data_IF_706242943384
#
_entry.id   IF_706242943384
#
_cell.length_a   1.000
_cell.length_b   1.000
_cell.length_c   1.000
_cell.angle_alpha   90.00
_cell.angle_beta   90.00
_cell.angle_gamma   90.00
#
_symmetry.space_group_name_H-M   'P 1'
#
loop_
_entity.id
_entity.type
_entity.pdbx_description
1 polymer ?
#
# COMPACT_ATOMS: atom_id res chain seq x y z
N UNK A 1 -0.36 -8.08 19.46
CA UNK A 1 0.13 -9.69 19.23
C UNK A 1 0.22 -10.67 20.53
N UNK A 2 0.07 -10.41 21.42
CA UNK A 2 0.01 -11.71 22.66
C UNK A 2 -0.73 -12.24 22.25
N UNK A 3 -1.88 -11.99 22.42
CA UNK A 3 -2.94 -13.24 21.89
C UNK A 3 -2.58 -13.98 20.98
N UNK A 4 -3.03 -13.58 19.92
CA UNK A 4 -2.44 -14.01 18.75
C UNK A 4 -2.31 -15.32 18.34
N UNK A 5 -0.58 -14.76 19.06
CA UNK A 5 0.46 -15.68 19.28
C UNK A 5 0.23 -17.02 20.16
N UNK A 6 -0.31 -16.59 21.36
CA UNK A 6 -0.96 -17.89 21.68
C UNK A 6 -2.20 -18.60 21.71
N UNK A 7 -3.34 -18.32 20.64
CA UNK A 7 -3.95 -18.78 20.05
C UNK A 7 -2.99 -19.96 18.99
N UNK A 8 -2.13 -19.18 17.98
CA UNK A 8 -1.14 -19.77 17.48
C UNK A 8 -0.70 -21.67 18.36
N UNK A 9 0.12 -21.01 19.93
CA UNK A 9 0.23 -22.34 20.47
C UNK A 9 -1.17 -23.13 21.10
N UNK A 10 -2.12 -22.58 21.47
CA UNK A 10 -3.29 -23.58 21.81
C UNK A 10 -4.05 -24.45 20.50
N UNK A 11 -3.79 -23.42 19.33
CA UNK A 11 -4.27 -24.46 18.01
C UNK A 11 -3.18 -25.49 17.99
N UNK A 12 -1.95 -25.40 18.14
CA UNK A 12 -1.16 -26.70 18.00
C UNK A 12 -1.54 -27.87 18.81
N UNK A 13 -1.55 -27.05 20.45
CA UNK A 13 -1.86 -28.11 20.91
C UNK A 13 -3.24 -29.07 21.28
N UNK A 14 -4.19 -28.24 20.21
CA UNK A 14 -5.35 -29.07 20.08
C UNK A 14 -5.76 -29.75 18.76
N UNK A 15 -4.77 -29.39 17.81
CA UNK A 15 -4.28 -30.46 16.74
C UNK A 15 -3.32 -31.68 17.11
N UNK A 16 -2.42 -30.92 17.16
CA UNK A 16 -1.56 -32.28 18.00
C UNK A 16 -2.63 -33.85 18.75
N UNK A 17 -3.28 -33.05 19.71
CA UNK A 17 -4.36 -33.69 20.33
C UNK A 17 -5.06 -34.56 19.39
N UNK A 18 -6.01 -33.53 18.69
CA UNK A 18 -6.51 -34.55 17.27
C UNK A 18 -6.26 -35.06 16.58
N UNK A 19 -5.15 -34.93 16.39
CA UNK A 19 -4.17 -36.18 15.23
C UNK A 19 -2.93 -37.19 15.77
N UNK A 20 -3.17 -36.96 17.21
CA UNK A 20 -1.79 -37.67 17.70
C UNK A 20 0.03 -37.69 16.97
N UNK A 21 -0.34 -36.54 17.19
CA UNK A 21 0.96 -35.81 16.24
C UNK A 21 2.07 -36.09 17.41
N UNK A 22 3.43 -35.77 18.00
CA UNK A 22 4.30 -36.72 18.40
C UNK A 22 5.81 -35.25 18.42
N UNK A 23 6.23 -35.24 19.44
CA UNK A 23 7.92 -34.53 19.25
C UNK A 23 8.12 -34.51 18.05
N UNK A 24 7.78 -36.06 17.36
CA UNK A 24 8.74 -35.98 15.98
C UNK A 24 8.45 -35.49 14.99
N UNK A 25 6.98 -35.22 15.20
CA UNK A 25 6.42 -34.18 13.80
C UNK A 25 6.81 -32.63 14.06
N UNK A 26 7.64 -31.66 13.35
CA UNK A 26 7.78 -30.83 13.32
C UNK A 26 6.92 -29.99 12.68
N UNK A 27 6.63 -28.83 13.35
CA UNK A 27 5.82 -27.65 12.89
C UNK A 27 6.96 -26.68 12.30
N UNK A 28 6.07 -25.95 11.48
CA UNK A 28 6.90 -24.84 10.62
C UNK A 28 5.46 -23.88 9.86
N UNK A 29 5.73 -22.31 10.82
CA UNK A 29 4.77 -21.38 10.75
C UNK A 29 5.17 -20.80 9.14
N UNK A 30 4.33 -20.27 7.84
CA UNK A 30 3.98 -19.74 6.98
C UNK A 30 2.96 -18.67 7.23
N UNK A 31 3.79 -17.32 6.93
CA UNK A 31 2.97 -16.36 6.59
C UNK A 31 3.56 -14.82 5.64
N UNK A 32 2.56 -14.27 5.07
CA UNK A 32 2.99 -13.11 4.53
C UNK A 32 2.98 -11.63 5.35
N UNK A 33 3.55 -10.30 5.01
CA UNK A 33 2.73 -9.09 5.74
C UNK A 33 2.74 -9.20 7.13
N UNK A 34 1.46 -9.38 7.74
CA UNK A 34 0.82 -9.13 8.85
C UNK A 34 0.92 -10.73 9.45
N UNK A 35 0.38 -11.63 9.17
CA UNK A 35 0.93 -12.82 9.52
C UNK A 35 2.01 -13.55 8.85
N UNK A 36 3.32 -12.43 8.38
CA UNK A 36 4.96 -12.97 8.53
C UNK A 36 4.99 -12.62 9.72
N UNK A 37 4.82 -11.46 10.21
CA UNK A 37 5.04 -10.73 11.40
C UNK A 37 4.80 -11.97 12.78
N UNK A 38 3.64 -12.54 12.56
CA UNK A 38 3.12 -13.60 13.44
C UNK A 38 3.55 -14.71 12.81
N UNK A 39 4.53 -15.04 12.31
CA UNK A 39 4.93 -16.35 11.79
C UNK A 39 6.39 -16.58 12.44
N UNK A 40 7.02 -14.91 12.56
CA UNK A 40 8.39 -14.90 13.02
C UNK A 40 8.27 -14.73 14.27
N UNK A 41 7.21 -14.20 14.98
CA UNK A 41 6.90 -13.59 16.22
C UNK A 41 6.80 -15.52 17.07
N UNK A 42 6.26 -15.67 16.78
CA UNK A 42 5.73 -17.61 16.74
C UNK A 42 6.67 -18.38 17.04
N UNK A 43 7.72 -18.25 16.20
CA UNK A 43 8.94 -19.17 16.57
C UNK A 43 10.00 -18.58 17.36
N UNK A 44 10.04 -17.08 17.61
CA UNK A 44 10.67 -16.44 18.74
C UNK A 44 10.02 -16.51 19.77
N UNK A 45 8.61 -16.30 20.00
CA UNK A 45 8.10 -17.04 21.33
C UNK A 45 8.22 -17.99 21.76
N UNK A 46 7.80 -18.84 21.38
CA UNK A 46 7.70 -20.34 21.47
C UNK A 46 8.94 -21.20 20.79
N UNK A 47 10.17 -21.16 21.20
CA UNK A 47 11.61 -21.38 20.41
C UNK A 47 11.09 -23.08 20.25
N UNK A 48 10.87 -23.57 21.39
CA UNK A 48 10.83 -25.22 21.03
C UNK A 48 9.66 -26.46 20.36
N UNK A 49 8.29 -24.69 20.00
CA UNK A 49 6.98 -25.34 19.56
C UNK A 49 7.16 -25.46 17.91
N UNK A 50 7.69 -24.27 17.33
CA UNK A 50 8.29 -24.43 16.15
C UNK A 50 9.57 -24.89 15.60
N UNK A 51 9.67 -25.84 14.89
CA UNK A 51 10.84 -26.03 14.39
C UNK A 51 11.51 -24.87 13.00
N UNK A 52 10.87 -24.10 12.45
CA UNK A 52 11.31 -22.89 11.71
C UNK A 52 9.75 -22.33 12.20
N UNK A 53 10.22 -20.94 10.74
CA UNK A 53 9.28 -20.08 10.10
C UNK A 53 9.50 -19.61 9.18
N UNK A 54 8.81 -18.89 8.30
CA UNK A 54 8.92 -18.49 7.01
C UNK A 54 8.15 -16.80 7.10
N UNK A 55 8.88 -16.25 7.27
CA UNK A 55 8.17 -14.53 7.61
C UNK A 55 8.30 -13.64 6.43
N UNK A 56 7.66 -14.04 5.23
CA UNK A 56 7.59 -13.18 4.18
C UNK A 56 7.09 -11.80 3.61
N UNK A 57 7.77 -11.01 3.24
CA UNK A 57 7.17 -9.54 3.42
C UNK A 57 6.97 -9.02 4.73
N UNK A 58 7.61 -9.41 5.67
CA UNK A 58 6.92 -9.11 7.01
C UNK A 58 8.07 -7.95 7.71
N UNK A 59 7.36 -6.75 8.00
CA UNK A 59 7.78 -5.63 8.27
C UNK A 59 7.44 -5.64 10.03
N UNK A 60 9.16 -6.30 10.30
CA UNK A 60 9.08 -6.89 11.87
C UNK A 60 10.04 -5.63 12.52
N UNK A 61 10.41 -4.99 12.16
CA UNK A 61 10.60 -3.51 12.50
C UNK A 61 9.40 -2.53 12.50
N UNK A 62 8.27 -2.71 13.75
CA UNK A 62 7.31 -1.53 13.29
C UNK A 62 8.18 -0.36 14.35
N UNK A 63 7.86 0.55 13.16
CA UNK A 63 8.11 1.97 13.34
C UNK A 63 6.64 2.89 12.57
N UNK A 64 5.86 3.92 13.62
CA UNK A 64 5.14 4.84 13.82
C UNK A 64 4.92 5.20 12.11
N UNK A 65 6.39 6.04 11.71
CA UNK A 65 6.45 6.23 10.53
C UNK A 65 7.37 5.69 9.65
N UNK A 66 7.25 4.93 8.55
CA UNK A 66 7.21 4.08 7.47
C UNK A 66 7.31 4.34 6.44
N UNK A 67 8.35 5.58 6.26
CA UNK A 67 8.08 6.07 5.06
C UNK A 67 9.16 5.56 4.28
N UNK A 68 10.08 4.55 4.48
CA UNK A 68 10.81 3.62 3.53
C UNK A 68 9.75 3.19 2.60
N UNK A 69 8.89 2.70 2.91
CA UNK A 69 7.46 2.43 1.63
C UNK A 69 7.62 3.08 0.68
N UNK A 70 7.59 4.13 0.75
CA UNK A 70 7.27 5.29 -0.39
C UNK A 70 9.10 5.30 -0.61
N UNK A 71 9.96 5.38 -0.27
CA UNK A 71 11.53 5.06 -1.18
C UNK A 71 11.14 3.91 -1.61
N UNK A 72 10.66 2.90 -1.00
CA UNK A 72 10.69 1.74 -2.43
C UNK A 72 9.91 1.82 -3.93
N UNK A 73 8.66 2.56 -3.49
CA UNK A 73 8.21 2.87 -4.84
C UNK A 73 8.48 3.82 -5.33
N UNK A 74 9.03 4.97 -5.26
CA UNK A 74 9.82 5.96 -5.93
C UNK A 74 10.93 4.95 -6.24
N UNK A 75 11.86 4.22 -5.98
CA UNK A 75 13.06 3.32 -6.32
C UNK A 75 12.44 2.53 -7.44
N UNK A 76 11.03 2.07 -7.26
CA UNK A 76 10.32 1.33 -8.67
C UNK A 76 10.04 1.98 -9.45
N UNK A 77 9.29 3.62 -9.32
CA UNK A 77 9.17 4.15 -10.32
C UNK A 77 10.23 4.57 -11.43
N UNK A 78 11.34 5.11 -10.95
CA UNK A 78 12.72 5.33 -11.19
C UNK A 78 13.32 4.02 -11.82
N UNK A 79 13.45 2.79 -11.33
CA UNK A 79 13.74 1.46 -12.58
C UNK A 79 13.30 1.36 -13.49
N UNK A 80 11.91 1.29 -13.46
CA UNK A 80 11.12 0.81 -14.29
C UNK A 80 10.32 2.18 -15.63
N UNK A 81 10.89 3.49 -14.92
CA UNK A 81 10.49 4.71 -16.04
C UNK A 81 11.63 5.51 -16.00
N UNK A 82 12.62 5.38 -15.25
CA UNK A 82 13.92 6.43 -15.21
C UNK A 82 13.36 7.53 -14.26
N UNK A 83 14.03 8.46 -14.44
CA UNK A 83 13.80 9.37 -13.67
C UNK A 83 12.82 10.45 -13.82
N UNK A 84 12.71 10.51 -15.28
CA UNK A 84 11.20 11.57 -15.88
C UNK A 84 10.00 10.69 -15.21
N UNK A 85 9.91 9.62 -15.31
CA UNK A 85 8.67 8.78 -14.17
C UNK A 85 8.38 9.18 -13.08
N UNK A 86 9.50 9.27 -12.16
CA UNK A 86 9.37 9.50 -10.56
C UNK A 86 9.31 10.93 -10.59
N UNK A 87 9.75 11.52 -11.20
CA UNK A 87 9.96 13.56 -11.40
C UNK A 87 8.25 13.86 -11.72
N UNK A 88 8.19 13.64 -12.79
CA UNK A 88 6.70 13.76 -12.95
C UNK A 88 5.56 13.38 -11.45
N UNK A 89 5.60 11.87 -11.23
CA UNK A 89 4.98 11.11 -10.12
C UNK A 89 5.30 12.08 -8.54
N UNK A 90 6.36 12.38 -8.77
CA UNK A 90 6.60 13.56 -7.26
C UNK A 90 6.41 14.73 -7.26
N UNK A 91 6.19 15.24 -8.62
CA UNK A 91 5.72 17.03 -8.54
C UNK A 91 4.01 16.87 -8.62
N UNK A 92 3.71 15.64 -9.30
CA UNK A 92 2.26 15.97 -9.15
C UNK A 92 1.36 15.43 -7.56
N UNK A 93 2.24 15.28 -6.87
CA UNK A 93 2.08 14.09 -5.38
C UNK A 93 2.36 15.51 -4.95
N UNK A 94 3.26 16.58 -5.29
CA UNK A 94 3.37 17.71 -4.27
C UNK A 94 2.11 18.62 -4.83
N UNK A 95 2.12 18.72 -6.19
CA UNK A 95 0.84 19.62 -6.40
C UNK A 95 -0.40 19.44 -5.82
N UNK A 96 -0.50 18.23 -5.42
CA UNK A 96 -2.40 17.64 -4.68
C UNK A 96 -1.72 18.00 -2.91
N UNK A 97 -1.05 17.63 -2.66
CA UNK A 97 -0.54 17.95 -0.92
C UNK A 97 -0.93 19.73 -0.99
N UNK A 98 -0.14 20.59 -1.98
CA UNK A 98 -0.03 21.83 -1.96
C UNK A 98 -1.45 22.45 -2.30
N UNK A 99 -2.04 21.70 -3.18
CA UNK A 99 -4.06 22.07 -3.30
C UNK A 99 -4.60 21.97 -1.97
N UNK A 100 -4.70 20.54 -1.30
CA UNK A 100 -5.58 20.22 -0.55
C UNK A 100 -4.82 21.18 1.21
N UNK A 101 -3.58 21.26 1.34
CA UNK A 101 -3.08 21.98 2.33
C UNK A 101 -3.55 23.93 2.22
N UNK A 102 -3.56 24.16 0.36
CA UNK A 102 -4.27 25.69 0.57
C UNK A 102 -5.53 25.50 1.28
N UNK A 103 -5.59 27.28 1.81
CA UNK A 103 -6.65 27.92 2.52
C UNK A 103 -7.84 28.73 1.39
N UNK A 104 -7.53 28.82 0.27
CA UNK A 104 -7.53 29.42 -1.16
C UNK A 104 -8.86 28.57 -1.71
N UNK A 105 -10.19 29.33 -2.13
CA UNK A 105 -11.17 29.05 -2.04
C UNK A 105 -11.26 28.47 -4.16
N UNK A 106 -9.90 28.94 -4.31
CA UNK A 106 -9.67 28.83 -6.30
C UNK A 106 -9.15 27.24 -6.22
N UNK A 107 -8.20 27.10 -5.06
CA UNK A 107 -7.65 25.81 -4.97
C UNK A 107 -8.16 24.80 -4.65
N UNK A 108 -9.30 24.82 -3.25
CA UNK A 108 -10.25 23.89 -3.39
C UNK A 108 -11.51 23.65 -4.48
N UNK A 109 -11.49 24.94 -5.21
CA UNK A 109 -12.73 24.54 -6.48
C UNK A 109 -11.28 23.95 -7.72
N UNK A 110 -10.17 23.95 -8.02
CA UNK A 110 -9.32 23.26 -8.61
C UNK A 110 -9.39 21.65 -8.17
N UNK A 111 -8.93 21.42 -6.83
CA UNK A 111 -9.23 20.68 -6.82
C UNK A 111 -10.46 19.43 -6.57
N UNK A 112 -11.92 20.13 -6.67
CA UNK A 112 -12.96 19.63 -6.76
C UNK A 112 -13.20 19.48 -8.16
N UNK A 113 -12.71 19.64 -9.22
CA UNK A 113 -12.86 19.91 -10.44
C UNK A 113 -12.14 18.73 -11.36
N UNK A 114 -10.66 18.24 -10.71
CA UNK A 114 -9.61 17.91 -11.49
C UNK A 114 -9.93 16.39 -10.72
N UNK A 115 -10.01 16.10 -9.62
CA UNK A 115 -10.35 15.11 -8.65
C UNK A 115 -11.64 14.16 -8.33
N UNK A 116 -13.02 15.15 -8.76
CA UNK A 116 -14.27 14.98 -8.88
C UNK A 116 -14.30 14.13 -7.17
N UNK A 117 -14.17 14.84 -5.88
CA UNK A 117 -14.72 13.89 -4.85
C UNK A 117 -15.58 13.54 -4.73
N UNK A 118 -15.98 12.12 -4.27
CA UNK A 118 -17.26 11.67 -3.62
C UNK A 118 -18.00 12.30 -2.68
N UNK A 119 -17.48 13.10 -1.95
CA UNK A 119 -18.24 13.52 -0.85
C UNK A 119 -17.48 15.27 -1.09
N UNK A 120 -18.04 16.54 -0.23
CA UNK A 120 -17.18 17.64 0.06
C UNK A 120 -16.57 17.26 1.10
N UNK A 121 -15.11 17.88 0.89
CA UNK A 121 -14.22 17.90 2.28
C UNK A 121 -14.13 18.60 3.19
N UNK A 122 -14.73 18.13 4.40
CA UNK A 122 -15.26 19.08 5.43
C UNK A 122 -14.08 19.51 6.44
N UNK A 123 -12.98 18.42 6.65
CA UNK A 123 -11.82 18.65 7.80
C UNK A 123 -10.39 18.43 7.25
N UNK A 124 -9.13 18.77 8.28
CA UNK A 124 -8.10 17.83 7.73
C UNK A 124 -7.94 16.00 7.38
N UNK A 125 -8.69 15.65 7.94
CA UNK A 125 -8.90 14.06 7.88
C UNK A 125 -9.37 13.67 6.79
N UNK A 126 -10.75 14.65 6.06
CA UNK A 126 -11.05 14.22 4.50
C UNK A 126 -9.94 14.15 4.18
N UNK A 127 -8.89 15.58 4.15
CA UNK A 127 -7.73 15.80 2.80
C UNK A 127 -6.62 14.75 3.29
N UNK A 128 -6.88 14.40 4.61
CA UNK A 128 -5.14 13.44 4.63
C UNK A 128 -5.62 11.72 3.66
N UNK A 129 -7.28 11.81 4.23
CA UNK A 129 -7.62 10.70 3.70
C UNK A 129 -7.11 10.56 2.09
N UNK A 130 -7.77 11.67 1.28
CA UNK A 130 -7.57 11.83 -0.39
C UNK A 130 -5.55 11.71 -0.72
N UNK A 131 -4.96 11.88 0.53
CA UNK A 131 -3.64 12.13 -0.28
C UNK A 131 -3.38 10.81 0.59
N UNK A 132 -3.38 9.74 1.01
CA UNK A 132 -3.21 8.45 1.49
C UNK A 132 -3.87 7.73 0.71
N UNK A 133 -5.11 8.11 -0.06
CA UNK A 133 -5.58 7.09 -1.33
C UNK A 133 -4.56 7.92 -2.63
N UNK A 134 -4.38 9.18 -3.09
CA UNK A 134 -3.80 9.24 -4.38
C UNK A 134 -1.99 8.05 -3.84
N UNK A 135 -1.63 8.08 -2.46
CA UNK A 135 -0.41 7.35 -2.67
C UNK A 135 -0.90 5.91 -2.49
N UNK A 136 -1.89 5.22 -2.33
CA UNK A 136 -2.67 3.76 -1.93
C UNK A 136 -2.43 3.12 -3.87
N UNK A 137 -2.56 4.25 -4.66
CA UNK A 137 -2.68 3.42 -5.81
C UNK A 137 -1.34 3.10 -6.57
N UNK A 138 -0.11 3.97 -5.97
CA UNK A 138 0.95 3.79 -6.33
C UNK A 138 1.48 2.48 -5.20
N UNK A 139 1.21 2.99 -4.03
CA UNK A 139 1.67 1.16 -3.06
C UNK A 139 0.75 -0.02 -3.92
N UNK A 140 0.03 0.32 -4.11
CA UNK A 140 -0.54 -0.96 -4.39
C UNK A 140 0.10 -1.66 -6.16
N UNK A 141 0.41 -0.96 -6.78
CA UNK A 141 0.86 -1.54 -7.88
C UNK A 141 2.31 -1.47 -7.79
N UNK A 142 3.25 -0.90 -7.30
CA UNK A 142 4.55 -1.21 -6.74
C UNK A 142 4.74 -2.81 -5.67
N UNK A 143 3.53 -3.26 -4.85
CA UNK A 143 3.86 -4.23 -4.11
C UNK A 143 3.11 -5.22 -5.16
N UNK A 144 2.23 -5.54 -5.91
CA UNK A 144 2.19 -6.63 -7.12
C UNK A 144 2.30 -6.34 -8.31
N UNK A 145 2.62 -5.31 -8.98
CA UNK A 145 3.51 -5.29 -10.41
C UNK A 145 2.82 -6.18 -11.73
N UNK A 146 1.55 -6.16 -11.82
CA UNK A 146 1.15 -7.01 -12.67
C UNK A 146 0.47 -8.45 -12.31
N UNK A 147 0.11 -8.52 -11.00
CA UNK A 147 -0.42 -9.66 -9.88
C UNK A 147 -1.74 -9.32 -9.64
N UNK A 148 -2.03 -8.35 -9.63
CA UNK A 148 -3.52 -7.86 -9.24
C UNK A 148 -3.94 -6.59 -9.65
N UNK A 149 -4.84 -6.63 -9.53
CA UNK A 149 -5.77 -5.28 -9.97
C UNK A 149 -6.86 -5.53 -11.30
N UNK A 150 -7.35 -4.77 -11.88
CA UNK A 150 -8.81 -4.77 -12.79
C UNK A 150 -7.97 -5.39 -14.01
N UNK A 151 -6.38 -4.92 -14.43
CA UNK A 151 -6.03 -5.17 -16.14
C UNK A 151 -4.75 -5.69 -15.85
N UNK A 152 -4.36 -6.06 -14.52
CA UNK A 152 -2.81 -6.41 -14.42
C UNK A 152 -1.89 -5.19 -14.48
N UNK A 153 -1.92 -4.40 -13.91
CA UNK A 153 -1.23 -3.13 -13.74
C UNK A 153 -0.11 -3.09 -13.44
N UNK A 154 1.03 -2.31 -13.99
CA UNK A 154 2.45 -2.63 -13.53
C UNK A 154 2.63 -1.39 -13.39
N UNK A 155 3.97 -1.27 -12.88
CA UNK A 155 5.07 0.23 -12.48
C UNK A 155 5.22 0.29 -13.81
N UNK A 156 5.58 -0.60 -14.80
CA UNK A 156 6.48 0.04 -16.35
C UNK A 156 4.78 0.56 -17.02
N UNK A 157 3.44 -0.03 -16.51
CA UNK A 157 2.68 0.52 -17.51
C UNK A 157 1.86 2.05 -16.83
N UNK A 158 2.12 2.34 -15.30
CA UNK A 158 2.60 3.48 -15.23
C UNK A 158 3.03 4.59 -15.33
N UNK A 159 4.72 4.23 -15.58
CA UNK A 159 5.00 4.80 -16.16
C UNK A 159 5.08 5.51 -17.65
N UNK A 160 4.66 4.34 -18.77
CA UNK A 160 4.04 5.09 -19.62
C UNK A 160 2.85 5.82 -19.39
N UNK A 161 1.75 5.70 -18.72
CA UNK A 161 0.72 6.84 -18.53
C UNK A 161 1.37 8.13 -18.18
N UNK A 162 2.24 8.23 -17.26
CA UNK A 162 2.86 9.37 -16.83
C UNK A 162 3.55 10.20 -17.65
N UNK A 163 4.26 9.37 -18.77
CA UNK A 163 4.78 10.13 -20.34
C UNK A 163 4.30 10.30 -20.98
N UNK A 164 2.81 10.07 -21.16
CA UNK A 164 2.20 10.29 -22.32
C UNK A 164 1.30 11.60 -22.25
N UNK A 165 1.09 12.41 -23.26
CA UNK A 165 0.90 14.00 -22.79
C UNK A 165 -0.84 13.99 -23.09
N UNK A 166 -1.32 12.70 -23.77
CA UNK A 166 -2.31 13.20 -23.58
C UNK A 166 -3.44 12.86 -22.71
N UNK A 167 -2.78 12.48 -21.37
CA UNK A 167 -2.73 11.93 -20.09
C UNK A 167 -2.68 13.14 -19.05
N UNK A 168 -2.88 14.26 -19.62
CA UNK A 168 -2.72 15.80 -19.26
C UNK A 168 -1.39 16.85 -19.21
N UNK A 169 -1.79 18.18 -19.60
CA UNK A 169 -0.67 18.98 -19.62
C UNK A 169 0.63 19.17 -18.51
N UNK A 170 0.30 19.08 -17.19
CA UNK A 170 0.60 18.89 -16.26
C UNK A 170 0.83 17.84 -15.44
N UNK A 171 1.86 17.87 -14.30
CA UNK A 171 1.88 16.21 -13.26
C UNK A 171 0.62 16.22 -12.59
N UNK A 172 -0.16 17.42 -12.18
CA UNK A 172 -1.28 17.66 -11.27
C UNK A 172 -2.78 17.16 -12.42
N UNK A 173 -2.97 17.71 -13.63
CA UNK A 173 -3.44 16.78 -14.73
C UNK A 173 -3.75 14.93 -14.60
N UNK A 174 -1.87 14.78 -14.20
CA UNK A 174 -1.77 13.30 -14.74
C UNK A 174 -2.73 12.40 -13.24
N UNK A 175 -1.82 13.22 -12.18
CA UNK A 175 -2.21 12.55 -10.86
C UNK A 175 -3.79 12.61 -10.79
N UNK A 176 -4.46 13.59 -11.29
CA UNK A 176 -6.08 13.67 -11.26
C UNK A 176 -6.51 12.97 -12.11
N UNK A 177 -6.60 12.74 -13.37
CA UNK A 177 -6.69 11.50 -14.22
C UNK A 177 -6.45 10.30 -13.61
N UNK A 178 -5.34 9.87 -13.09
CA UNK A 178 -4.50 8.40 -13.13
C UNK A 178 -5.25 7.95 -11.67
N UNK A 179 -6.00 9.00 -10.90
CA UNK A 179 -6.80 8.64 -9.49
C UNK A 179 -8.08 8.18 -9.53
N UNK A 180 -8.89 9.08 -10.61
CA UNK A 180 -10.16 8.89 -10.62
C UNK A 180 -10.30 7.74 -11.33
N UNK A 181 -9.43 7.19 -12.00
CA UNK A 181 -9.21 5.69 -12.76
C UNK A 181 -9.29 4.64 -11.89
N UNK A 182 -8.69 4.50 -11.08
CA UNK A 182 -8.27 3.65 -9.88
C UNK A 182 -8.84 3.37 -8.77
N UNK A 183 -9.98 4.78 -8.53
CA UNK A 183 -11.01 4.60 -7.53
C UNK A 183 -11.79 3.89 -7.39
N UNK A 184 -12.71 3.94 -8.02
CA UNK A 184 -14.46 3.54 -8.25
C UNK A 184 -14.71 3.50 -9.87
N UNK A 185 -15.62 2.54 -9.78
CA UNK A 185 -16.55 2.29 -10.93
C UNK A 185 -17.15 4.05 -11.21
N UNK A 186 -17.65 4.49 -10.01
CA UNK A 186 -17.91 5.85 -10.10
C UNK A 186 -17.28 6.83 -10.77
N UNK A 187 -16.09 6.79 -10.57
CA UNK A 187 -14.84 7.91 -11.00
C UNK A 187 -14.94 9.32 -10.19
N UNK A 188 -15.37 8.75 -8.90
CA UNK A 188 -14.63 10.17 -8.07
C UNK A 188 -13.83 9.69 -6.99
N UNK A 189 -13.25 10.36 -6.45
CA UNK A 189 -12.06 10.59 -5.09
C UNK A 189 -12.33 10.69 -4.17
N UNK A 190 -12.20 9.49 -3.64
CA UNK A 190 -12.31 9.57 -1.62
C UNK A 190 -13.51 9.49 -1.26
N UNK A 191 -13.88 9.00 -0.08
CA UNK A 191 -15.31 8.97 1.03
C UNK A 191 -14.51 8.16 1.61
#
# INVERSE_FOLDING_TARGET
>A
MQQALADLAAFQDHFNQQHNLTKANKWVTFGGSYPGMLSGFAKSKYPTRFAGSVASSAPIHTKVDFFEYADVVASALKYYGGDACVDTVAAGAKAVHDLLASTKAEDAATFTKLFNPCSPLKNGADRMTVESLVFGNFQGIVQYNGLMGPAGETVAGTCKFFADAANGATALDKIALFTRNHWDARKCTGS
#
